data_IF_052020386348
#
_entry.id   IF_052020386348
#
_cell.length_a   1.000
_cell.length_b   1.000
_cell.length_c   1.000
_cell.angle_alpha   90.00
_cell.angle_beta   90.00
_cell.angle_gamma   90.00
#
_symmetry.space_group_name_H-M   'P 1'
#
loop_
_entity.id
_entity.type
_entity.pdbx_description
1 polymer ?
#
# COMPACT_ATOMS: atom_id res chain seq x y z
N UNK A 1 29.90 -1.39 17.39
CA UNK A 1 29.27 -0.02 16.78
C UNK A 1 27.68 -0.03 17.45
N UNK A 2 27.85 0.62 18.59
CA UNK A 2 26.73 0.79 19.29
C UNK A 2 25.59 2.44 18.44
N UNK A 3 24.38 2.17 18.81
CA UNK A 3 23.21 3.21 18.19
C UNK A 3 23.89 4.67 18.69
N UNK A 4 24.66 5.19 19.10
CA UNK A 4 25.15 6.26 19.47
C UNK A 4 25.70 6.93 18.75
N UNK A 5 26.81 5.96 19.09
CA UNK A 5 28.44 5.61 18.08
C UNK A 5 27.90 6.24 16.40
N UNK A 6 26.08 5.64 16.04
CA UNK A 6 25.87 5.91 14.41
C UNK A 6 25.09 7.36 14.72
N UNK A 7 24.82 7.79 15.30
CA UNK A 7 24.24 9.18 15.82
C UNK A 7 23.02 9.17 15.98
N UNK A 8 22.03 7.87 16.54
CA UNK A 8 20.85 8.06 16.43
C UNK A 8 20.42 8.51 17.73
N UNK A 9 19.68 9.49 18.00
CA UNK A 9 18.52 10.45 18.76
C UNK A 9 17.94 9.11 19.41
N UNK A 10 17.78 9.24 21.16
CA UNK A 10 17.02 8.64 21.82
C UNK A 10 15.13 8.95 21.50
N UNK A 11 13.95 8.23 21.72
CA UNK A 11 12.92 9.28 21.86
C UNK A 11 12.58 8.68 20.22
N UNK A 12 11.05 9.50 20.21
CA UNK A 12 10.51 9.31 18.75
C UNK A 12 10.75 10.11 18.02
N UNK A 13 11.29 9.60 16.50
CA UNK A 13 11.61 10.44 15.01
C UNK A 13 10.41 11.81 15.30
N UNK A 14 10.39 12.90 14.66
CA UNK A 14 9.80 13.56 14.36
C UNK A 14 8.78 13.55 13.04
N UNK A 15 7.41 14.33 13.69
CA UNK A 15 6.15 13.26 12.85
C UNK A 15 6.38 13.99 11.01
N UNK A 16 6.12 13.57 10.40
CA UNK A 16 6.80 13.71 8.94
C UNK A 16 4.89 14.79 8.72
N UNK A 17 5.69 15.70 7.30
CA UNK A 17 4.72 16.70 7.38
C UNK A 17 3.89 16.09 5.98
N UNK A 18 4.81 14.95 5.37
CA UNK A 18 4.25 14.18 4.09
C UNK A 18 2.67 13.13 4.73
N UNK A 19 2.28 12.61 3.68
CA UNK A 19 1.07 11.25 3.53
C UNK A 19 1.96 10.41 3.23
N UNK A 20 1.83 9.26 3.99
CA UNK A 20 2.35 8.26 3.72
C UNK A 20 1.81 7.06 3.37
N UNK A 21 1.28 6.02 2.36
CA UNK A 21 0.45 4.89 2.30
C UNK A 21 0.78 3.77 2.16
N UNK A 22 0.67 2.80 3.15
CA UNK A 22 1.04 1.48 2.92
C UNK A 22 -0.23 0.20 2.11
N UNK A 23 0.45 -0.39 0.93
CA UNK A 23 -0.42 -0.71 0.19
C UNK A 23 0.29 -2.41 0.20
N UNK A 24 -0.67 -3.14 0.50
CA UNK A 24 -0.61 -4.64 0.04
C UNK A 24 -0.01 -5.24 -1.40
N UNK A 25 0.56 -6.49 -1.41
CA UNK A 25 0.89 -6.83 -2.52
C UNK A 25 0.44 -8.48 -2.83
N UNK A 26 -0.38 -9.01 -3.49
CA UNK A 26 -0.79 -10.01 -3.80
C UNK A 26 -0.27 -11.11 -5.25
N UNK A 27 -0.38 -11.88 -4.56
CA UNK A 27 0.13 -13.26 -5.81
C UNK A 27 -0.86 -13.90 -6.61
N UNK A 28 -1.62 -14.00 -6.91
CA UNK A 28 -2.97 -14.24 -6.69
C UNK A 28 -2.92 -14.97 -8.64
N UNK A 29 -2.11 -13.85 -9.49
CA UNK A 29 -1.81 -14.60 -10.97
C UNK A 29 -1.13 -15.96 -10.82
N UNK A 30 -0.18 -16.14 -9.83
CA UNK A 30 0.29 -17.37 -8.99
C UNK A 30 -0.39 -18.62 -8.75
N UNK A 31 -1.82 -18.37 -8.51
CA UNK A 31 -2.19 -18.92 -7.52
C UNK A 31 -3.87 -19.00 -8.14
N UNK A 32 -4.14 -19.30 -9.23
CA UNK A 32 -5.29 -19.71 -10.08
C UNK A 32 -6.52 -20.55 -9.37
N UNK A 33 -6.22 -21.14 -8.41
CA UNK A 33 -7.50 -21.55 -7.77
C UNK A 33 -7.58 -21.13 -6.40
N UNK A 34 -7.32 -19.66 -5.66
CA UNK A 34 -7.31 -19.45 -4.66
C UNK A 34 -8.37 -17.94 -5.11
N UNK A 35 -9.04 -17.65 -3.97
CA UNK A 35 -10.44 -16.81 -3.95
C UNK A 35 -10.08 -15.42 -3.49
N UNK A 36 -9.52 -14.32 -4.49
CA UNK A 36 -8.96 -13.33 -4.19
C UNK A 36 -10.01 -12.18 -3.47
N UNK A 37 -10.88 -12.61 -2.73
CA UNK A 37 -11.46 -12.30 -1.76
C UNK A 37 -10.94 -12.10 -0.64
N UNK A 38 -10.64 -10.88 -0.25
CA UNK A 38 -10.01 -10.08 1.40
C UNK A 38 -10.94 -11.08 2.44
N UNK A 39 -10.52 -11.38 3.48
CA UNK A 39 -11.14 -11.82 4.47
C UNK A 39 -10.10 -11.49 5.85
N UNK A 40 -10.92 -12.60 6.84
CA UNK A 40 -9.73 -12.10 8.22
C UNK A 40 -8.41 -12.92 8.23
N UNK A 41 -8.06 -13.42 7.30
CA UNK A 41 -6.79 -14.26 7.44
C UNK A 41 -5.99 -13.16 5.96
N UNK A 42 -4.66 -13.01 6.64
CA UNK A 42 -3.62 -12.43 5.50
C UNK A 42 -3.72 -13.31 4.17
N UNK A 43 -3.67 -12.79 3.43
CA UNK A 43 -3.61 -13.28 1.82
C UNK A 43 -2.29 -12.53 1.18
N UNK A 44 -1.90 -11.26 1.91
CA UNK A 44 -0.61 -10.52 1.20
C UNK A 44 0.38 -11.52 1.14
N UNK A 45 1.75 -10.94 0.08
CA UNK A 45 2.34 -11.68 -0.07
C UNK A 45 3.95 -10.80 0.43
N UNK A 46 3.41 -9.46 0.05
CA UNK A 46 4.57 -8.07 0.30
C UNK A 46 3.62 -7.14 0.43
N UNK A 47 4.65 -5.76 0.73
CA UNK A 47 3.89 -4.33 0.63
C UNK A 47 4.64 -3.23 -0.05
N UNK A 48 4.80 -1.91 -0.26
CA UNK A 48 4.94 -1.29 -0.90
C UNK A 48 4.30 -0.12 -0.17
N UNK A 49 5.05 1.28 -0.57
CA UNK A 49 5.00 2.61 0.48
C UNK A 49 4.87 3.35 -0.49
N UNK A 50 3.68 4.52 -0.62
CA UNK A 50 3.40 5.55 -1.78
C UNK A 50 3.69 6.61 -0.13
N UNK A 51 4.70 7.68 -1.48
CA UNK A 51 4.77 8.94 0.01
C UNK A 51 4.16 10.02 -0.78
N UNK A 52 4.10 11.16 -0.57
CA UNK A 52 3.72 12.03 -1.31
C UNK A 52 3.47 13.80 0.00
N UNK A 53 3.28 15.15 -0.58
CA UNK A 53 2.33 16.08 0.40
C UNK A 53 0.83 16.10 0.86
N UNK A 54 0.20 15.07 -0.34
CA UNK A 54 -1.13 14.71 -0.52
C UNK A 54 -1.29 13.47 -0.18
N UNK A 55 -2.42 12.79 0.17
CA UNK A 55 -3.07 11.77 0.35
C UNK A 55 -3.26 11.21 -1.48
N UNK A 56 -4.43 11.83 -1.62
CA UNK A 56 -4.44 11.59 -3.08
C UNK A 56 -3.05 10.77 -4.32
N UNK A 57 -2.08 11.69 -4.08
CA UNK A 57 -0.89 11.04 -4.96
C UNK A 57 -0.05 10.23 -4.70
N UNK A 58 -0.08 10.29 -2.23
CA UNK A 58 0.88 8.43 -2.40
C UNK A 58 -0.05 7.80 -2.42
N UNK A 59 -1.11 8.05 -2.19
CA UNK A 59 -2.56 6.69 -2.71
C UNK A 59 -2.12 6.05 -4.66
N UNK A 60 -1.96 7.21 -4.90
CA UNK A 60 -1.85 6.95 -6.26
C UNK A 60 -0.34 6.61 -6.13
N UNK A 61 0.63 6.38 -5.97
CA UNK A 61 2.09 6.23 -6.08
C UNK A 61 2.23 4.57 -5.73
N UNK A 62 0.89 4.55 -4.29
CA UNK A 62 1.39 2.88 -3.62
C UNK A 62 0.25 1.94 -4.30
N UNK A 63 -0.82 2.52 -5.56
CA UNK A 63 -1.49 1.98 -6.50
C UNK A 63 -0.51 1.46 -7.52
N UNK A 64 0.19 2.46 -8.20
CA UNK A 64 1.58 2.31 -9.25
C UNK A 64 2.50 1.33 -8.74
N UNK A 65 2.87 1.43 -7.23
CA UNK A 65 3.83 0.45 -6.87
C UNK A 65 3.45 -1.02 -6.54
N UNK A 66 1.92 -1.22 -6.65
CA UNK A 66 1.16 -2.20 -6.26
C UNK A 66 1.15 -3.16 -7.49
N UNK A 67 1.52 -2.69 -8.47
CA UNK A 67 0.83 -3.15 -9.80
C UNK A 67 -0.34 -3.02 -10.27
N UNK A 68 -1.17 -1.83 -9.53
CA UNK A 68 -2.61 -1.32 -10.17
C UNK A 68 -2.62 -0.19 -10.69
N UNK A 69 -2.59 -0.49 -11.74
CA UNK A 69 -2.51 0.66 -13.22
C UNK A 69 -3.98 1.48 -13.28
N UNK A 70 -3.73 2.79 -12.48
CA UNK A 70 -5.21 3.43 -13.25
C UNK A 70 -5.21 3.66 -14.44
N UNK A 71 -6.64 3.10 -14.94
CA UNK A 71 -6.67 4.02 -16.29
C UNK A 71 -7.46 5.26 -16.11
N UNK A 72 -7.37 6.33 -16.97
CA UNK A 72 -7.42 7.65 -17.14
C UNK A 72 -8.78 7.55 -17.97
N UNK A 73 -8.85 6.89 -18.77
CA UNK A 73 -10.43 6.90 -18.80
C UNK A 73 -10.59 5.37 -19.21
N UNK A 74 -12.59 5.32 -19.20
CA UNK A 74 -12.77 3.55 -19.75
C UNK A 74 -14.23 4.13 -19.29
N UNK A 75 -14.68 2.68 -19.20
CA UNK A 75 -16.06 2.67 -18.66
C UNK A 75 -15.69 1.70 -17.33
N UNK A 76 -16.90 2.06 -15.96
CA UNK A 76 -16.41 1.78 -14.54
C UNK A 76 -17.84 0.44 -14.36
N UNK A 77 -17.36 -0.42 -13.93
CA UNK A 77 -18.36 -1.63 -13.70
C UNK A 77 -18.40 -1.47 -12.10
N UNK A 78 -19.73 -1.27 -11.44
CA UNK A 78 -20.08 -0.63 -10.28
C UNK A 78 -20.96 -2.21 -9.66
N UNK A 79 -20.42 -2.70 -8.81
CA UNK A 79 -21.41 -3.51 -8.28
C UNK A 79 -20.84 -3.61 -6.86
N UNK A 80 -22.44 -3.24 -6.03
CA UNK A 80 -22.11 -3.32 -4.71
C UNK A 80 -23.35 -4.46 -3.91
N UNK A 81 -22.54 -4.74 -2.91
CA UNK A 81 -23.55 -5.63 -2.12
C UNK A 81 -24.86 -4.68 -1.06
N UNK A 82 -25.94 -4.68 -1.07
CA UNK A 82 -26.69 -4.07 -0.11
C UNK A 82 -26.47 -4.04 1.44
N UNK A 83 -25.98 -5.28 2.00
CA UNK A 83 -24.92 -5.54 2.96
C UNK A 83 -23.99 -6.81 2.37
#
# INVERSE_FOLDING_TARGET
QTLAELGYEDGLYPESKQVHVKAPVFSFTKLAKVDSLLGPEMKSTGEVMGTDATLEKALYKAFEASYLHLPNFGNVVFTIADE
#
